data_IF_579955373502
#
_entry.id   IF_579955373502
#
_cell.length_a   1.000
_cell.length_b   1.000
_cell.length_c   1.000
_cell.angle_alpha   90.00
_cell.angle_beta   90.00
_cell.angle_gamma   90.00
#
_symmetry.space_group_name_H-M   'P 1'
#
loop_
_entity.id
_entity.type
_entity.pdbx_description
1 polymer ?
#
# COMPACT_ATOMS: atom_id res chain seq x y z
N UNK A 1 -5.69 3.99 -26.52
CA UNK A 1 -5.45 2.66 -27.11
C UNK A 1 -3.96 3.04 -27.80
N UNK A 2 -2.68 2.41 -27.34
CA UNK A 2 -1.18 2.45 -28.17
C UNK A 2 -1.09 1.56 -28.99
N UNK A 3 -0.68 1.73 -30.18
CA UNK A 3 -0.69 0.81 -31.29
C UNK A 3 1.08 0.88 -31.69
N UNK A 4 1.71 -0.09 -31.68
CA UNK A 4 3.45 -0.25 -31.94
C UNK A 4 3.22 -1.09 -33.40
N UNK A 5 4.42 -0.59 -33.83
CA UNK A 5 4.30 -0.99 -35.33
C UNK A 5 6.18 -2.16 -35.28
N UNK A 6 5.61 -3.03 -34.92
CA UNK A 6 6.74 -4.17 -34.55
C UNK A 6 7.25 -4.88 -36.25
N UNK A 7 8.64 -5.21 -36.10
CA UNK A 7 8.58 -6.19 -37.78
C UNK A 7 8.44 -7.53 -37.24
N UNK A 8 7.85 -7.89 -37.66
CA UNK A 8 8.16 -9.78 -37.52
C UNK A 8 9.68 -10.25 -38.26
N UNK A 9 9.87 -11.49 -38.07
CA UNK A 9 11.09 -12.49 -38.24
C UNK A 9 11.23 -12.31 -39.84
N UNK A 10 10.05 -12.01 -40.85
CA UNK A 10 9.83 -11.98 -42.12
C UNK A 10 10.46 -10.73 -42.66
N UNK A 11 10.61 -9.51 -41.91
CA UNK A 11 11.05 -8.03 -42.07
C UNK A 11 9.58 -7.26 -42.66
N UNK A 12 8.45 -8.24 -42.15
CA UNK A 12 7.15 -7.25 -42.82
C UNK A 12 7.03 -6.61 -41.41
N UNK A 13 5.92 -4.95 -41.45
CA UNK A 13 5.65 -4.61 -40.75
C UNK A 13 4.33 -5.11 -40.19
N UNK A 14 4.05 -5.21 -38.85
CA UNK A 14 3.13 -5.86 -38.49
C UNK A 14 2.44 -4.62 -37.07
N UNK A 15 1.52 -4.04 -36.90
CA UNK A 15 0.76 -3.64 -35.94
C UNK A 15 -0.05 -4.61 -35.04
N UNK A 16 0.81 -4.18 -34.12
CA UNK A 16 -0.07 -5.11 -32.60
C UNK A 16 -0.57 -3.95 -31.68
N UNK A 17 -1.43 -3.87 -31.89
CA UNK A 17 -2.77 -3.57 -31.07
C UNK A 17 -2.86 -4.08 -29.23
N UNK A 18 -2.16 -3.41 -28.53
CA UNK A 18 -2.00 -3.76 -27.08
C UNK A 18 -3.68 -3.50 -26.30
N UNK A 19 -4.24 -4.24 -26.37
CA UNK A 19 -5.40 -4.26 -25.26
C UNK A 19 -5.25 -4.10 -24.31
N UNK A 20 -5.15 -2.92 -23.70
CA UNK A 20 -5.16 -2.86 -22.02
C UNK A 20 -6.47 -3.47 -21.29
N UNK A 21 -6.54 -4.58 -20.92
CA UNK A 21 -7.18 -5.33 -20.20
C UNK A 21 -7.64 -4.81 -18.66
N UNK A 22 -8.74 -4.76 -17.83
CA UNK A 22 -8.66 -4.81 -16.60
C UNK A 22 -7.14 -5.69 -15.51
N UNK A 23 -6.71 -4.53 -15.13
CA UNK A 23 -5.72 -5.33 -14.24
C UNK A 23 -6.33 -5.43 -12.97
N UNK A 24 -5.59 -6.45 -12.81
CA UNK A 24 -5.63 -6.68 -11.19
C UNK A 24 -4.90 -6.57 -10.25
N UNK A 25 -5.17 -5.43 -9.29
CA UNK A 25 -4.25 -4.77 -8.92
C UNK A 25 -4.30 -5.14 -7.22
N UNK A 26 -2.91 -5.62 -6.53
CA UNK A 26 -2.96 -6.04 -5.16
C UNK A 26 -2.87 -5.31 -4.51
N UNK A 27 -3.73 -4.79 -3.23
CA UNK A 27 -3.53 -3.58 -2.55
C UNK A 27 -3.57 -4.29 -1.02
N UNK A 28 -2.48 -3.75 0.00
CA UNK A 28 -2.30 -4.36 1.38
C UNK A 28 -3.17 -3.88 1.94
N UNK A 29 -3.67 -4.38 2.92
CA UNK A 29 -4.83 -4.41 3.91
C UNK A 29 -4.66 -3.31 4.56
N UNK A 30 -3.50 -2.51 5.01
CA UNK A 30 -3.04 -1.23 5.94
C UNK A 30 -3.78 0.03 5.30
N UNK A 31 -3.61 -0.04 3.67
CA UNK A 31 -3.76 0.43 2.89
C UNK A 31 -5.37 0.90 1.98
N UNK A 32 -6.43 -0.12 3.21
CA UNK A 32 -8.06 0.21 2.97
C UNK A 32 -8.17 0.26 4.42
N UNK A 33 -9.49 1.63 3.98
CA UNK A 33 -10.04 2.02 5.09
C UNK A 33 -11.28 1.95 4.90
N UNK A 34 -12.50 1.11 5.63
CA UNK A 34 -13.28 0.37 5.82
C UNK A 34 -14.13 0.35 7.54
N UNK A 35 -15.56 0.40 7.44
CA UNK A 35 -16.26 -0.07 8.21
C UNK A 35 -16.04 -1.41 9.28
N UNK A 36 -15.59 -1.27 10.07
CA UNK A 36 -15.44 -3.09 10.75
C UNK A 36 -17.13 -3.73 11.13
N UNK A 37 -16.89 -4.97 10.70
CA UNK A 37 -18.51 -5.60 11.60
C UNK A 37 -19.12 -6.03 10.31
N UNK A 38 -19.02 -5.32 8.86
CA UNK A 38 -19.37 -5.99 7.51
C UNK A 38 -18.63 -7.11 6.60
N UNK A 39 -19.32 -8.36 6.74
CA UNK A 39 -18.10 -9.10 6.11
C UNK A 39 -18.46 -9.24 4.40
N UNK A 40 -18.63 -8.77 3.86
CA UNK A 40 -19.20 -8.13 2.08
C UNK A 40 -18.90 -6.63 1.77
N UNK A 41 -18.36 -6.49 0.73
CA UNK A 41 -17.55 -5.41 0.43
C UNK A 41 -19.29 -4.56 -0.22
N UNK A 42 -19.62 -5.05 -1.20
CA UNK A 42 -21.24 -4.51 -1.64
C UNK A 42 -21.74 -3.89 -0.60
N UNK A 43 -21.75 -4.38 1.41
CA UNK A 43 -22.87 -3.61 2.53
C UNK A 43 -22.52 -2.63 2.70
N UNK A 44 -20.72 -2.53 2.44
CA UNK A 44 -20.11 -1.08 3.27
C UNK A 44 -21.01 -0.05 2.39
N UNK A 45 -21.17 0.73 3.80
CA UNK A 45 -21.56 2.71 3.39
C UNK A 45 -20.54 2.85 2.66
N UNK A 46 -19.48 2.89 2.90
CA UNK A 46 -17.88 3.25 1.82
C UNK A 46 -17.21 2.87 2.47
N UNK A 47 -15.45 2.49 1.56
CA UNK A 47 -14.69 1.72 1.33
C UNK A 47 -13.47 2.84 0.63
N UNK A 48 -12.48 3.19 1.49
CA UNK A 48 -11.31 4.03 1.22
C UNK A 48 -10.24 2.83 0.43
N UNK A 49 -9.79 3.19 -0.30
CA UNK A 49 -8.17 2.92 -0.64
C UNK A 49 -7.34 3.94 -0.85
N UNK A 50 -6.02 3.43 0.08
CA UNK A 50 -4.87 5.04 -0.19
C UNK A 50 -3.99 4.31 -1.14
N UNK A 51 -3.51 5.76 -1.88
CA UNK A 51 -2.86 5.59 -2.83
C UNK A 51 -1.81 6.76 -3.23
N UNK A 52 -0.79 5.96 -2.72
CA UNK A 52 0.43 7.17 -2.93
C UNK A 52 1.10 8.06 -4.50
N UNK A 53 0.77 8.63 -4.23
CA UNK A 53 1.76 9.49 -5.94
C UNK A 53 2.74 10.45 -5.90
N UNK A 54 3.20 10.60 -6.67
CA UNK A 54 4.41 11.67 -6.62
C UNK A 54 3.57 12.73 -7.25
N UNK A 55 4.24 13.83 -7.17
CA UNK A 55 3.83 15.14 -7.88
C UNK A 55 4.00 15.03 -9.20
N UNK A 56 4.71 14.53 -10.17
CA UNK A 56 4.78 14.21 -11.55
C UNK A 56 3.43 13.43 -12.14
N UNK A 57 3.08 12.46 -11.47
CA UNK A 57 1.81 11.57 -11.25
C UNK A 57 0.70 12.33 -11.28
N UNK A 58 0.78 13.34 -10.13
CA UNK A 58 -0.65 14.28 -10.40
C UNK A 58 -0.79 15.20 -11.34
N UNK A 59 0.21 15.98 -11.71
CA UNK A 59 0.20 16.92 -12.69
C UNK A 59 0.05 16.16 -13.95
N UNK A 60 0.52 14.59 -14.32
CA UNK A 60 0.21 13.82 -15.50
C UNK A 60 -1.53 13.72 -15.20
N UNK A 61 -1.74 12.99 -14.62
CA UNK A 61 -3.48 12.99 -14.32
C UNK A 61 -4.00 14.15 -14.35
N UNK A 62 -3.29 15.17 -13.69
CA UNK A 62 -4.69 16.60 -13.93
C UNK A 62 -4.32 17.03 -15.35
N UNK A 63 -3.18 16.95 -16.02
CA UNK A 63 -3.23 17.64 -17.86
C UNK A 63 -3.77 16.68 -18.44
N UNK A 64 -3.68 15.33 -18.43
CA UNK A 64 -5.01 13.62 -19.13
C UNK A 64 -6.23 14.26 -18.90
N UNK A 65 -6.75 15.55 -18.14
CA UNK A 65 -8.16 15.66 -17.62
C UNK A 65 -8.71 15.14 -16.74
N UNK A 66 -8.08 13.80 -16.15
CA UNK A 66 -8.64 12.67 -14.95
C UNK A 66 -9.43 13.65 -13.91
N UNK A 67 -7.61 14.02 -13.35
CA UNK A 67 -7.93 15.25 -12.02
C UNK A 67 -8.27 16.31 -12.37
N UNK A 68 -9.20 17.23 -11.60
CA UNK A 68 -9.63 18.83 -11.25
C UNK A 68 -7.98 19.28 -10.95
N UNK A 69 -7.77 20.32 -12.49
CA UNK A 69 -6.36 20.96 -11.87
C UNK A 69 -6.12 21.95 -10.80
N UNK A 70 -7.43 22.52 -10.59
CA UNK A 70 -7.41 23.31 -9.62
C UNK A 70 -7.53 22.91 -8.17
N UNK A 71 -7.83 21.73 -7.63
CA UNK A 71 -8.28 20.76 -6.87
C UNK A 71 -6.70 20.20 -6.68
N UNK A 72 -5.85 19.57 -7.62
CA UNK A 72 -4.99 19.34 -8.12
C UNK A 72 -3.91 20.16 -7.18
N UNK A 73 -3.81 21.23 -7.77
CA UNK A 73 -2.83 22.56 -7.00
C UNK A 73 -2.86 22.73 -5.79
N UNK A 74 -4.47 22.89 -5.22
CA UNK A 74 -4.18 22.62 -3.92
C UNK A 74 -3.72 21.66 -3.33
N UNK A 75 -3.70 20.31 -3.69
CA UNK A 75 -2.94 19.29 -2.88
C UNK A 75 -1.89 18.89 -3.04
N UNK A 76 -0.79 19.75 -4.20
CA UNK A 76 0.24 19.49 -4.06
C UNK A 76 0.69 20.61 -2.95
N UNK A 77 0.60 21.21 -2.44
CA UNK A 77 0.81 22.47 -1.24
C UNK A 77 0.95 21.87 -0.06
N UNK A 78 0.58 20.21 0.24
CA UNK A 78 0.50 19.58 1.30
C UNK A 78 0.82 17.94 0.95
N UNK A 79 2.64 18.16 0.73
CA UNK A 79 3.51 17.12 0.14
C UNK A 79 3.93 16.26 1.61
N UNK A 80 3.44 15.05 2.00
CA UNK A 80 3.93 14.40 2.57
C UNK A 80 5.59 14.06 3.23
N UNK A 81 6.03 14.49 3.95
CA UNK A 81 6.93 14.55 4.65
C UNK A 81 7.60 13.49 5.28
N UNK A 82 6.98 12.60 5.79
CA UNK A 82 7.62 11.39 5.90
C UNK A 82 6.67 10.01 5.40
N UNK A 83 7.60 8.99 5.19
CA UNK A 83 6.77 7.72 4.76
C UNK A 83 6.14 7.34 6.15
N UNK A 84 5.14 6.39 5.55
CA UNK A 84 4.41 5.62 6.64
C UNK A 84 5.20 4.42 6.90
N UNK A 85 5.13 4.19 8.41
CA UNK A 85 6.16 3.22 8.82
C UNK A 85 6.21 1.24 7.64
N UNK A 86 4.85 1.12 7.19
CA UNK A 86 4.75 0.13 6.17
C UNK A 86 5.61 0.54 4.68
N UNK A 87 5.54 1.43 4.51
CA UNK A 87 6.66 2.24 3.07
C UNK A 87 8.10 1.96 3.56
N UNK A 88 8.20 2.17 5.10
CA UNK A 88 9.48 2.60 5.63
C UNK A 88 10.28 0.96 5.84
N UNK A 89 9.27 0.05 6.25
CA UNK A 89 9.87 -1.41 6.34
C UNK A 89 9.78 -1.90 4.80
N UNK A 90 9.16 -1.59 3.58
CA UNK A 90 9.11 -2.35 2.21
C UNK A 90 10.78 -1.48 1.80
N UNK A 91 10.40 -0.45 1.98
CA UNK A 91 12.23 0.62 1.72
C UNK A 91 13.17 0.17 2.19
N UNK A 92 13.41 -0.76 3.34
CA UNK A 92 13.94 -1.64 4.15
C UNK A 92 14.28 -2.56 3.73
N UNK A 93 13.22 -3.81 3.22
CA UNK A 93 13.07 -4.43 2.45
C UNK A 93 13.54 -4.75 1.27
N UNK A 94 13.27 -3.68 -0.10
CA UNK A 94 14.03 -3.58 -1.36
C UNK A 94 15.38 -2.43 -1.43
N UNK A 95 16.29 -2.35 0.22
CA UNK A 95 17.39 -1.34 0.00
C UNK A 95 17.47 -0.02 -1.03
N UNK A 96 16.57 -0.18 -1.06
CA UNK A 96 16.48 1.35 -1.73
C UNK A 96 16.92 2.52 -0.75
N UNK A 97 18.23 3.69 -1.03
CA UNK A 97 18.69 4.38 -0.69
C UNK A 97 17.50 5.54 -0.41
N UNK A 98 17.07 6.04 1.48
CA UNK A 98 16.04 6.98 1.25
C UNK A 98 16.82 8.14 0.88
N UNK A 99 17.40 8.57 0.14
CA UNK A 99 18.14 10.08 -0.01
C UNK A 99 17.48 10.67 -1.37
N UNK A 100 16.50 10.17 -1.88
CA UNK A 100 15.84 11.31 -2.80
C UNK A 100 14.36 11.27 -2.25
N UNK A 101 14.29 12.11 -1.26
CA UNK A 101 13.21 12.99 -0.76
C UNK A 101 12.00 13.11 -1.91
N UNK A 102 11.53 12.41 -2.60
CA UNK A 102 10.20 12.62 -3.78
C UNK A 102 8.98 13.05 -3.26
N UNK A 103 8.77 14.34 -3.31
CA UNK A 103 7.30 14.86 -2.29
C UNK A 103 6.27 13.36 -2.91
N UNK A 104 6.03 12.94 -1.70
CA UNK A 104 4.71 11.96 -1.85
C UNK A 104 3.60 12.37 -1.56
N UNK A 105 2.34 12.25 -2.05
CA UNK A 105 0.66 12.51 -1.86
C UNK A 105 -0.06 11.41 -1.66
N UNK A 106 -0.34 11.55 -0.42
CA UNK A 106 -1.72 10.33 0.09
C UNK A 106 -3.04 10.64 -0.40
N UNK A 107 -3.45 10.22 -1.79
CA UNK A 107 -4.67 10.31 -2.40
C UNK A 107 -5.60 8.66 -1.46
N UNK A 108 -6.81 9.51 -1.14
CA UNK A 108 -8.12 8.14 -0.94
C UNK A 108 -9.17 8.07 -1.90
N UNK A 109 -9.13 6.99 -2.77
CA UNK A 109 -10.17 6.67 -3.47
C UNK A 109 -11.26 5.59 -2.48
N UNK A 110 -12.29 6.77 -2.71
CA UNK A 110 -13.33 6.15 -1.49
C UNK A 110 -14.58 6.19 -2.72
N UNK A 111 -14.87 4.62 -2.14
CA UNK A 111 -16.74 4.08 -2.89
C UNK A 111 -17.16 4.41 -1.73
N UNK A 112 -18.08 5.11 -2.08
CA UNK A 112 -19.38 5.89 -1.26
C UNK A 112 -20.78 5.55 -1.79
N UNK A 113 -21.53 5.23 -0.54
CA UNK A 113 -23.01 5.36 -1.17
C UNK A 113 -23.66 6.59 -0.62
N UNK A 114 -23.94 7.60 -1.49
CA UNK A 114 -24.52 9.19 -1.50
C UNK A 114 -25.96 9.16 -1.98
N UNK A 115 -26.90 9.99 -1.39
CA UNK A 115 -28.26 10.29 -2.01
C UNK A 115 -27.33 11.84 -2.88
N UNK A 116 -27.47 11.81 -4.69
CA UNK A 116 -27.06 13.35 -4.71
C UNK A 116 -28.30 14.20 -5.34
N UNK A 117 -29.34 13.51 -5.09
CA UNK A 117 -30.12 14.22 -5.42
C UNK A 117 -31.69 14.72 -4.41
N UNK A 118 -31.18 13.75 -3.12
CA UNK A 118 -32.04 13.88 -2.16
C UNK A 118 -33.59 13.14 -2.56
N UNK A 119 -33.36 12.39 -2.94
CA UNK A 119 -34.57 11.15 -3.39
C UNK A 119 -34.81 10.20 -2.52
N UNK A 120 -33.72 10.34 -1.75
CA UNK A 120 -33.52 9.09 -0.64
C UNK A 120 -33.02 7.79 -1.05
N UNK A 121 -32.73 7.56 -2.84
CA UNK A 121 -32.06 6.66 -3.25
C UNK A 121 -30.46 6.80 -3.05
N UNK A 122 -30.05 5.84 -2.72
CA UNK A 122 -28.61 6.15 -2.40
C UNK A 122 -27.74 5.91 -3.53
N UNK A 123 -27.00 6.41 -4.58
CA UNK A 123 -25.77 6.27 -5.66
C UNK A 123 -24.65 5.43 -5.07
N UNK A 124 -24.30 4.54 -5.48
CA UNK A 124 -22.20 4.65 -5.29
C UNK A 124 -22.06 5.46 -6.43
N UNK A 125 -20.81 6.07 -5.57
CA UNK A 125 -20.03 7.11 -6.74
C UNK A 125 -18.44 6.67 -5.68
N UNK A 126 -17.67 7.03 -6.72
CA UNK A 126 -16.30 6.98 -7.04
C UNK A 126 -15.51 8.18 -6.65
N UNK A 127 -14.87 8.34 -5.51
CA UNK A 127 -14.41 9.77 -5.15
C UNK A 127 -12.73 9.93 -5.32
N UNK A 128 -12.38 10.68 -5.47
CA UNK A 128 -11.39 10.38 -5.53
C UNK A 128 -10.15 11.98 -4.58
N UNK A 129 -10.13 11.48 -3.41
CA UNK A 129 -10.12 13.18 -2.84
C UNK A 129 -8.25 12.82 -2.30
N UNK A 130 -8.14 14.14 -1.58
CA UNK A 130 -7.12 14.08 -0.82
C UNK A 130 -7.09 14.61 0.34
N UNK A 131 -7.00 13.41 1.34
CA UNK A 131 -7.88 14.29 3.14
C UNK A 131 -7.09 15.19 3.51
N UNK A 132 -6.07 15.61 3.25
CA UNK A 132 -5.26 17.10 4.03
C UNK A 132 -5.65 18.20 3.66
N UNK A 133 -5.71 17.85 2.13
CA UNK A 133 -6.53 18.99 1.57
C UNK A 133 -7.54 19.32 1.95
N UNK A 134 -8.40 18.15 1.92
CA UNK A 134 -10.02 18.39 1.88
C UNK A 134 -10.42 18.42 0.07
N UNK A 135 -9.21 18.56 -0.84
CA UNK A 135 -9.68 18.70 -2.36
C UNK A 135 -10.46 16.96 -2.52
N UNK A 136 -11.72 17.44 -3.55
CA UNK A 136 -11.95 16.08 -4.17
C UNK A 136 -11.25 16.21 -5.78
N UNK A 137 -10.27 15.26 -6.42
CA UNK A 137 -9.51 15.37 -7.31
C UNK A 137 -10.51 15.05 -8.36
N UNK A 138 -11.56 13.86 -8.15
CA UNK A 138 -12.04 13.35 -9.67
C UNK A 138 -13.39 12.85 -8.61
N UNK A 139 -14.56 12.81 -9.27
CA UNK A 139 -16.04 12.48 -9.22
C UNK A 139 -16.41 11.45 -10.24
N UNK A 140 -16.69 10.37 -9.75
CA UNK A 140 -17.26 9.60 -11.31
C UNK A 140 -18.72 8.55 -10.69
N UNK A 141 -19.69 8.36 -11.23
CA UNK A 141 -20.55 7.21 -11.01
C UNK A 141 -20.31 5.83 -11.42
N UNK A 142 -20.36 5.20 -10.38
CA UNK A 142 -19.76 3.79 -10.33
C UNK A 142 -20.79 3.38 -11.66
N UNK A 143 -20.62 3.27 -12.94
CA UNK A 143 -21.26 2.43 -13.78
C UNK A 143 -21.82 0.99 -14.10
N UNK A 144 -21.04 0.19 -13.23
CA UNK A 144 -20.53 -1.34 -13.23
C UNK A 144 -21.87 -1.90 -12.31
N UNK A 145 -22.66 -0.90 -11.59
CA UNK A 145 -23.36 -1.76 -10.59
C UNK A 145 -22.98 -2.49 -9.64
N UNK A 146 -21.46 -2.52 -9.14
CA UNK A 146 -20.84 -3.75 -8.33
C UNK A 146 -19.39 -2.48 -8.05
N UNK A 147 -18.77 -2.68 -7.39
CA UNK A 147 -17.28 -1.96 -7.11
C UNK A 147 -16.61 -3.40 -7.63
N UNK A 148 -15.70 -2.45 -8.13
CA UNK A 148 -14.34 -3.25 -8.41
C UNK A 148 -13.39 -3.83 -7.95
N UNK A 149 -13.69 -3.51 -6.20
CA UNK A 149 -13.14 -4.29 -5.30
C UNK A 149 -13.32 -5.77 -5.04
N UNK A 150 -12.38 -6.78 -4.44
CA UNK A 150 -12.84 -8.00 -4.50
C UNK A 150 -12.29 -8.26 -3.13
N UNK A 151 -12.38 -9.08 -2.00
CA UNK A 151 -11.08 -9.55 -0.61
C UNK A 151 -11.00 -10.78 -1.32
N UNK A 152 -9.52 -10.72 -1.49
CA UNK A 152 -9.12 -11.70 -1.55
C UNK A 152 -8.50 -12.46 0.31
N UNK A 153 -8.76 -13.85 0.29
CA UNK A 153 -8.57 -14.38 1.78
C UNK A 153 -8.19 -15.90 2.01
N UNK A 154 -7.43 -15.93 2.51
CA UNK A 154 -6.52 -17.04 3.04
C UNK A 154 -7.97 -18.22 4.02
N UNK A 155 -7.94 -17.63 5.38
CA UNK A 155 -8.73 -18.38 5.75
C UNK A 155 -10.10 -17.52 6.23
N UNK A 156 -11.16 -17.99 6.02
CA UNK A 156 -12.16 -16.99 6.17
C UNK A 156 -12.37 -16.85 7.60
N UNK A 157 -12.70 -15.83 8.43
CA UNK A 157 -13.07 -15.34 10.19
C UNK A 157 -14.76 -15.06 9.41
N UNK A 158 -15.53 -15.37 10.20
CA UNK A 158 -17.11 -15.31 10.28
C UNK A 158 -17.26 -13.74 10.71
N UNK A 159 -18.20 -13.05 9.96
CA UNK A 159 -18.51 -11.07 10.08
C UNK A 159 -17.22 -9.89 9.97
N UNK A 160 -16.47 -10.59 9.46
CA UNK A 160 -15.28 -10.10 8.93
C UNK A 160 -14.75 -9.82 7.62
N UNK A 161 -14.47 -8.72 7.14
CA UNK A 161 -14.02 -8.53 5.57
C UNK A 161 -12.59 -9.62 5.51
N UNK A 162 -11.89 -8.92 6.07
CA UNK A 162 -10.68 -9.71 6.34
C UNK A 162 -10.65 -11.18 6.64
N UNK A 163 -8.84 -11.78 6.44
CA UNK A 163 -8.95 -13.41 6.57
C UNK A 163 -7.54 -13.63 7.78
N UNK A 164 -7.78 -15.02 8.21
CA UNK A 164 -6.16 -14.94 8.22
C UNK A 164 -5.22 -15.45 7.14
N UNK A 165 -4.02 -14.86 7.26
CA UNK A 165 -3.05 -15.45 6.65
C UNK A 165 -1.92 -16.44 6.76
N UNK A 166 -1.25 -16.91 6.05
CA UNK A 166 -0.17 -18.07 6.59
C UNK A 166 0.23 -17.75 7.65
N UNK A 167 1.46 -16.32 7.57
CA UNK A 167 2.06 -16.11 7.54
C UNK A 167 1.35 -15.38 9.77
N UNK A 168 0.03 -15.36 9.76
CA UNK A 168 -0.05 -15.05 10.88
C UNK A 168 -0.68 -16.67 11.99
N UNK A 169 -1.02 -17.33 10.62
CA UNK A 169 -1.16 -18.79 11.50
C UNK A 169 0.05 -19.36 12.15
N UNK A 170 1.42 -18.82 11.48
CA UNK A 170 2.79 -19.88 11.90
C UNK A 170 3.64 -18.52 12.79
N UNK A 171 2.85 -17.83 13.33
CA UNK A 171 3.53 -16.65 13.99
C UNK A 171 4.36 -17.40 14.98
N UNK A 172 3.58 -17.92 15.86
CA UNK A 172 4.03 -18.55 16.89
C UNK A 172 5.39 -19.53 16.52
N UNK A 173 5.39 -20.28 15.83
CA UNK A 173 6.58 -21.09 15.22
C UNK A 173 8.18 -20.02 14.58
N UNK A 174 7.81 -19.15 13.79
CA UNK A 174 8.20 -17.73 13.33
C UNK A 174 8.93 -17.26 14.78
N UNK A 175 8.60 -16.81 15.67
CA UNK A 175 8.90 -16.02 16.86
C UNK A 175 9.59 -17.06 17.66
N UNK A 176 9.83 -18.57 17.78
CA UNK A 176 9.99 -19.41 18.38
C UNK A 176 11.24 -19.79 17.66
N UNK A 177 11.54 -19.98 16.77
CA UNK A 177 12.99 -19.97 15.78
C UNK A 177 13.66 -19.10 15.92
N UNK A 178 12.94 -17.62 15.83
CA UNK A 178 13.82 -16.37 15.78
C UNK A 178 14.22 -16.17 17.14
N UNK A 179 13.98 -16.33 18.41
CA UNK A 179 14.01 -16.52 19.57
C UNK A 179 14.85 -17.28 20.25
N UNK A 180 15.53 -18.64 19.24
CA UNK A 180 16.09 -19.58 19.08
C UNK A 180 17.38 -19.28 18.77
N UNK A 181 17.07 -18.64 17.33
CA UNK A 181 18.64 -18.06 16.63
C UNK A 181 18.79 -17.49 17.21
N UNK A 182 18.58 -15.87 17.77
CA UNK A 182 18.98 -15.04 18.87
C UNK A 182 19.94 -15.90 19.70
N UNK A 183 19.46 -16.34 20.92
CA UNK A 183 20.10 -17.27 21.97
C UNK A 183 21.01 -17.96 21.06
N UNK A 184 21.31 -18.35 20.35
CA UNK A 184 22.45 -19.49 19.85
C UNK A 184 23.56 -18.08 19.40
N UNK A 185 22.85 -17.10 18.41
CA UNK A 185 24.22 -16.15 18.29
C UNK A 185 24.74 -14.83 19.21
N UNK A 186 23.90 -15.17 20.43
CA UNK A 186 24.32 -14.64 21.68
C UNK A 186 25.15 -15.70 22.83
N UNK A 187 24.95 -16.65 22.32
CA UNK A 187 26.15 -17.42 22.81
C UNK A 187 27.48 -17.72 22.57
N UNK A 188 27.59 -17.17 20.75
CA UNK A 188 28.27 -17.20 20.30
C UNK A 188 29.19 -16.51 20.16
N UNK A 189 28.48 -15.03 20.24
CA UNK A 189 29.20 -14.01 21.51
C UNK A 189 29.85 -13.63 22.54
N UNK A 190 29.32 -14.74 23.02
CA UNK A 190 29.69 -14.86 24.90
C UNK A 190 31.35 -15.87 24.40
N UNK A 191 30.96 -16.60 24.06
CA UNK A 191 32.23 -17.59 23.89
C UNK A 191 33.41 -17.23 22.97
N UNK A 192 33.17 -16.24 22.16
CA UNK A 192 33.84 -15.38 21.52
C UNK A 192 34.82 -14.41 22.21
N UNK A 193 33.76 -13.71 23.38
CA UNK A 193 34.46 -12.93 24.47
C UNK A 193 35.55 -13.48 25.03
N UNK A 194 36.82 -13.37 24.37
CA UNK A 194 37.89 -13.41 25.20
C UNK A 194 38.22 -12.52 27.19
N UNK A 195 37.32 -13.17 27.93
CA UNK A 195 37.42 -12.65 29.56
C UNK A 195 39.14 -12.67 30.18
N UNK A 196 40.04 -11.91 30.33
CA UNK A 196 40.81 -11.73 30.99
C UNK A 196 40.71 -11.31 32.40
N UNK A 197 40.21 -12.99 32.97
CA UNK A 197 40.07 -12.81 34.05
C UNK A 197 41.18 -12.98 35.35
N UNK A 198 41.46 -11.93 35.48
CA UNK A 198 42.91 -11.19 36.86
C UNK A 198 42.28 -11.79 38.13
N UNK A 199 43.23 -12.43 38.40
CA UNK A 199 42.50 -12.34 40.36
C UNK A 199 43.41 -11.60 41.31
N UNK A 200 42.90 -10.84 42.04
CA UNK A 200 43.22 -9.53 42.19
C UNK A 200 44.55 -9.60 43.94
N UNK A 201 45.07 -11.02 43.98
CA UNK A 201 45.77 -11.74 44.38
C UNK A 201 46.81 -11.88 44.03
N UNK A 202 47.84 -11.63 43.32
CA UNK A 202 48.83 -11.93 43.19
C UNK A 202 50.06 -10.93 43.67
N UNK A 203 50.20 -11.17 44.73
CA UNK A 203 51.12 -9.92 45.68
C UNK A 203 52.59 -9.63 45.24
N UNK A 204 52.68 -7.83 44.97
CA UNK A 204 53.95 -7.65 45.00
C UNK A 204 54.27 -7.72 46.61
N UNK A 205 55.02 -8.54 46.71
CA UNK A 205 55.85 -9.19 47.74
C UNK A 205 56.92 -8.40 47.39
N UNK A 206 57.91 -7.81 48.27
CA UNK A 206 59.07 -6.82 48.56
C UNK A 206 60.51 -7.60 47.77
#
# INVERSE_FOLDING_TARGET
MESWRVKDSSGADTEIVWHDGPQVIIRPLENVKYRRGVPKIGRLPWIGIDMTLTEVELRERASKGIYNLEATQAAIKFARTTPNDVEQQQQEADMFDSGETTELYDITEVYVYWDVDGSGVPVDLLLTVHMDSGSILKQQYNTLGVRNITSSRYVHRPFALTGRGTGQMTESMQTEVTVTHNMRNDNAKTAGMRMLAVKRSAGFGA
#
